data_IF_884873248354
#
_entry.id   IF_884873248354
#
_cell.length_a   1.000
_cell.length_b   1.000
_cell.length_c   1.000
_cell.angle_alpha   90.00
_cell.angle_beta   90.00
_cell.angle_gamma   90.00
#
_symmetry.space_group_name_H-M   'P 1'
#
loop_
_entity.id
_entity.type
_entity.pdbx_description
1 polymer ?
#
# COMPACT_ATOMS: atom_id res chain seq x y z
N UNK A 1 -24.07 -17.04 -32.82
CA UNK A 1 -23.78 -15.74 -32.22
C UNK A 1 -22.79 -15.15 -31.53
N UNK A 2 -21.88 -15.07 -32.08
CA UNK A 2 -20.14 -15.05 -31.46
C UNK A 2 -19.93 -13.71 -30.63
N UNK A 3 -19.56 -14.17 -29.73
CA UNK A 3 -19.26 -13.15 -28.74
C UNK A 3 -18.09 -12.59 -28.95
N UNK A 4 -17.85 -11.69 -29.52
CA UNK A 4 -16.74 -10.69 -29.71
C UNK A 4 -15.64 -10.00 -28.65
N UNK A 5 -14.61 -10.76 -28.02
CA UNK A 5 -13.68 -10.41 -26.63
C UNK A 5 -13.07 -9.61 -27.34
N UNK A 6 -13.60 -8.38 -27.34
CA UNK A 6 -12.55 -7.13 -27.64
C UNK A 6 -12.01 -6.36 -26.76
N UNK A 7 -10.61 -7.21 -27.30
CA UNK A 7 -9.44 -6.28 -26.78
C UNK A 7 -9.48 -5.33 -26.98
N UNK A 8 -9.96 -3.93 -26.60
CA UNK A 8 -9.83 -2.67 -27.36
C UNK A 8 -8.02 -1.88 -26.96
N UNK A 9 -7.62 -2.00 -28.50
CA UNK A 9 -6.00 -1.38 -27.85
C UNK A 9 -6.33 0.15 -28.44
N UNK A 10 -6.12 1.19 -27.68
CA UNK A 10 -6.55 2.58 -27.37
C UNK A 10 -4.69 3.12 -28.03
N UNK A 11 -4.93 4.02 -29.10
CA UNK A 11 -3.19 4.46 -29.32
C UNK A 11 -3.10 5.36 -28.19
N UNK A 12 -1.80 5.26 -27.98
CA UNK A 12 -0.93 6.66 -27.21
C UNK A 12 -0.99 6.54 -25.53
N UNK A 13 -1.67 5.58 -24.78
CA UNK A 13 -0.75 5.15 -24.18
C UNK A 13 -1.82 3.91 -23.87
N UNK A 14 -0.73 2.92 -24.14
CA UNK A 14 -1.13 1.36 -24.21
C UNK A 14 -1.43 1.07 -22.96
N UNK A 15 -3.17 1.11 -22.39
CA UNK A 15 -3.57 0.51 -21.01
C UNK A 15 -4.40 -0.60 -21.82
N UNK A 16 -3.83 -1.56 -21.66
CA UNK A 16 -4.54 -2.71 -21.62
C UNK A 16 -5.49 -3.18 -20.63
N UNK A 17 -6.73 -3.01 -20.87
CA UNK A 17 -7.85 -3.46 -19.78
C UNK A 17 -8.97 -4.88 -20.21
N UNK A 18 -7.69 -5.94 -19.82
CA UNK A 18 -8.64 -7.10 -20.02
C UNK A 18 -9.55 -7.10 -19.13
N UNK A 19 -10.73 -8.10 -19.41
CA UNK A 19 -11.70 -8.56 -18.28
C UNK A 19 -11.26 -10.18 -18.13
N UNK A 20 -10.07 -10.44 -17.23
CA UNK A 20 -9.96 -11.82 -17.21
C UNK A 20 -11.23 -12.30 -16.44
N UNK A 21 -12.07 -12.97 -17.76
CA UNK A 21 -12.64 -14.27 -17.46
C UNK A 21 -12.39 -15.51 -17.25
N UNK A 22 -12.67 -16.44 -16.41
CA UNK A 22 -12.67 -17.98 -16.30
C UNK A 22 -12.84 -18.53 -17.87
N UNK A 23 -13.31 -17.91 -19.00
CA UNK A 23 -13.59 -18.47 -20.48
C UNK A 23 -12.87 -17.82 -21.41
N UNK A 24 -11.70 -17.02 -20.75
CA UNK A 24 -10.56 -16.95 -21.67
C UNK A 24 -9.98 -18.06 -22.51
N UNK A 25 -9.81 -18.61 -23.50
CA UNK A 25 -8.97 -19.86 -24.17
C UNK A 25 -7.69 -19.84 -23.92
N UNK A 26 -7.33 -20.94 -23.66
CA UNK A 26 -5.96 -20.72 -23.62
C UNK A 26 -4.78 -20.13 -24.58
N UNK A 27 -5.35 -20.24 -25.98
CA UNK A 27 -4.77 -19.21 -26.65
C UNK A 27 -4.74 -17.82 -26.78
N UNK A 28 -6.05 -17.24 -25.71
CA UNK A 28 -5.61 -15.72 -25.60
C UNK A 28 -4.70 -15.59 -23.91
N UNK A 29 -4.93 -17.15 -23.34
CA UNK A 29 -4.16 -16.89 -21.90
C UNK A 29 -2.06 -16.50 -22.35
N UNK A 30 -2.35 -17.43 -23.15
CA UNK A 30 -0.52 -17.91 -23.80
C UNK A 30 -0.13 -16.27 -24.53
N UNK A 31 -1.19 -15.52 -25.53
CA UNK A 31 -0.46 -14.30 -26.08
C UNK A 31 -0.18 -13.30 -24.74
N UNK A 32 -1.58 -13.25 -23.91
CA UNK A 32 -1.35 -12.20 -23.00
C UNK A 32 0.28 -12.45 -22.08
N UNK A 33 0.11 -13.73 -21.60
CA UNK A 33 1.58 -13.98 -21.58
C UNK A 33 2.59 -13.46 -21.97
N UNK A 34 3.18 -13.71 -23.59
CA UNK A 34 3.77 -12.72 -24.08
C UNK A 34 3.49 -11.88 -24.28
N UNK A 35 2.98 -10.78 -23.90
CA UNK A 35 2.50 -9.66 -24.18
C UNK A 35 3.16 -9.26 -23.12
N UNK A 36 2.75 -9.61 -21.42
CA UNK A 36 3.07 -9.02 -20.25
C UNK A 36 4.76 -9.26 -20.27
N UNK A 37 5.07 -10.58 -20.59
CA UNK A 37 6.70 -11.05 -20.16
C UNK A 37 7.57 -10.64 -21.47
N UNK A 38 7.27 -10.95 -22.49
CA UNK A 38 8.67 -10.68 -23.05
C UNK A 38 8.07 -9.38 -24.15
N UNK A 39 6.91 -8.78 -24.05
CA UNK A 39 6.78 -7.31 -24.29
C UNK A 39 6.52 -7.46 -25.93
N UNK A 40 6.41 -8.68 -26.12
CA UNK A 40 6.46 -8.81 -27.98
C UNK A 40 4.77 -9.77 -28.57
N UNK A 41 4.11 -9.41 -29.18
CA UNK A 41 2.84 -10.10 -30.20
C UNK A 41 3.49 -10.49 -31.33
N UNK A 42 2.30 -11.58 -32.04
CA UNK A 42 2.27 -11.93 -33.35
C UNK A 42 0.71 -12.06 -33.73
N UNK A 43 0.45 -11.25 -34.80
CA UNK A 43 -0.67 -11.91 -35.47
C UNK A 43 -1.20 -12.76 -36.43
N UNK A 44 -0.09 -13.54 -36.50
CA UNK A 44 -0.37 -14.72 -36.73
C UNK A 44 0.88 -14.89 -38.70
N UNK A 45 1.42 -13.70 -38.16
CA UNK A 45 2.42 -13.60 -39.64
C UNK A 45 3.66 -14.75 -38.81
N UNK A 46 3.87 -14.82 -38.11
CA UNK A 46 4.65 -15.86 -37.73
C UNK A 46 6.17 -14.72 -37.08
N UNK A 47 5.74 -13.24 -36.95
CA UNK A 47 7.23 -12.46 -36.68
C UNK A 47 6.39 -11.95 -35.76
N UNK A 48 6.86 -12.15 -34.29
CA UNK A 48 6.94 -11.40 -32.94
C UNK A 48 7.34 -9.85 -33.08
N UNK A 49 6.41 -8.86 -32.83
CA UNK A 49 6.53 -7.56 -32.95
C UNK A 49 6.66 -6.78 -31.25
N UNK A 50 7.47 -5.85 -31.36
CA UNK A 50 7.30 -5.76 -29.84
C UNK A 50 6.35 -4.52 -29.73
N UNK A 51 5.81 -4.73 -28.40
CA UNK A 51 4.78 -3.89 -27.61
C UNK A 51 5.12 -3.27 -26.61
N UNK A 52 5.03 -1.81 -27.02
CA UNK A 52 5.49 -0.45 -26.31
C UNK A 52 3.93 -0.17 -25.08
N UNK A 53 4.29 -1.50 -24.13
CA UNK A 53 3.07 -2.06 -23.00
C UNK A 53 3.67 -0.78 -21.60
N UNK A 54 3.05 0.39 -21.36
CA UNK A 54 3.31 0.92 -20.29
C UNK A 54 2.90 0.58 -18.86
N UNK A 55 1.31 0.23 -19.24
CA UNK A 55 0.35 0.15 -17.93
C UNK A 55 -0.42 -1.07 -18.46
N UNK A 56 -0.97 -2.69 -17.72
CA UNK A 56 -1.93 -3.40 -17.90
C UNK A 56 -2.34 -3.43 -16.75
N UNK A 57 -3.79 -2.87 -16.67
CA UNK A 57 -5.06 -3.37 -15.55
C UNK A 57 -6.01 -4.19 -15.84
N UNK A 58 -6.09 -5.57 -15.28
CA UNK A 58 -7.17 -6.63 -15.28
C UNK A 58 -7.94 -5.78 -14.11
N UNK A 59 -9.42 -6.73 -14.74
CA UNK A 59 -10.32 -6.72 -13.65
C UNK A 59 -11.14 -8.33 -13.59
N UNK A 60 -11.31 -8.56 -12.62
CA UNK A 60 -12.05 -10.09 -12.41
C UNK A 60 -12.60 -9.97 -11.54
N UNK A 61 -14.30 -10.61 -11.71
CA UNK A 61 -14.74 -11.16 -10.63
C UNK A 61 -14.96 -12.33 -9.60
N UNK A 62 -14.18 -13.26 -10.44
CA UNK A 62 -13.60 -14.32 -9.64
C UNK A 62 -12.19 -14.66 -9.76
N UNK A 63 -11.76 -15.71 -8.76
CA UNK A 63 -10.36 -16.06 -8.32
C UNK A 63 -9.12 -16.87 -9.47
N UNK A 64 -8.03 -16.98 -9.40
CA UNK A 64 -7.38 -18.26 -10.55
C UNK A 64 -7.98 -19.90 -9.81
N UNK A 65 -8.45 -19.97 -8.82
CA UNK A 65 -8.00 -21.06 -8.12
C UNK A 65 -9.57 -22.10 -8.20
N UNK A 66 -10.41 -21.23 -8.78
CA UNK A 66 -11.81 -22.10 -8.36
C UNK A 66 -12.20 -23.23 -9.45
N UNK A 67 -11.61 -23.24 -10.36
CA UNK A 67 -11.92 -24.11 -11.27
C UNK A 67 -10.71 -24.90 -12.42
N UNK A 68 -11.29 -25.95 -13.17
CA UNK A 68 -10.34 -26.62 -14.25
C UNK A 68 -9.41 -25.62 -15.20
N UNK A 69 -8.42 -25.68 -15.61
CA UNK A 69 -7.58 -24.74 -16.14
C UNK A 69 -7.15 -23.49 -15.48
N UNK A 70 -7.10 -23.35 -14.14
CA UNK A 70 -6.57 -22.43 -13.02
C UNK A 70 -5.12 -22.12 -13.21
N UNK A 71 -4.42 -23.10 -13.63
CA UNK A 71 -2.94 -22.99 -13.44
C UNK A 71 -2.33 -22.03 -14.68
N UNK A 72 -3.13 -21.70 -15.84
CA UNK A 72 -2.65 -21.02 -16.77
C UNK A 72 -3.40 -19.20 -16.23
N UNK A 73 -4.28 -19.37 -16.04
CA UNK A 73 -4.63 -18.12 -15.49
C UNK A 73 -4.06 -17.77 -13.96
N UNK A 74 -3.93 -18.35 -13.49
CA UNK A 74 -3.04 -18.57 -12.37
C UNK A 74 -1.54 -18.21 -12.29
N UNK A 75 -1.18 -18.15 -13.35
CA UNK A 75 0.49 -17.97 -14.34
C UNK A 75 0.25 -16.47 -14.49
N UNK A 76 -1.08 -16.20 -15.67
CA UNK A 76 -1.47 -14.56 -15.75
C UNK A 76 -1.42 -14.04 -14.23
N UNK A 77 -2.17 -13.93 -13.40
CA UNK A 77 -2.47 -13.67 -12.37
C UNK A 77 -1.12 -13.20 -11.21
N UNK A 78 0.03 -13.57 -11.91
CA UNK A 78 0.91 -13.80 -10.76
C UNK A 78 2.14 -12.75 -11.90
N UNK A 79 1.68 -12.50 -13.16
CA UNK A 79 2.20 -11.18 -13.38
C UNK A 79 1.86 -9.85 -13.42
N UNK A 80 0.68 -9.55 -12.53
CA UNK A 80 0.54 -8.64 -12.09
C UNK A 80 1.67 -8.07 -10.60
N UNK A 81 1.79 -6.88 -10.34
CA UNK A 81 2.38 -6.46 -9.71
C UNK A 81 1.52 -6.02 -8.32
N UNK A 82 0.59 -5.61 -8.67
CA UNK A 82 -0.52 -4.82 -7.72
C UNK A 82 -2.13 -5.15 -7.89
N UNK A 83 -2.27 -5.37 -6.78
CA UNK A 83 -3.56 -6.45 -6.64
C UNK A 83 -4.52 -5.50 -5.47
N UNK A 84 -5.68 -5.34 -5.82
CA UNK A 84 -6.79 -4.93 -4.85
C UNK A 84 -8.29 -5.40 -5.17
N UNK A 85 -8.85 -5.76 -3.72
CA UNK A 85 -10.22 -6.07 -3.96
C UNK A 85 -10.87 -4.72 -3.70
N UNK A 86 -11.62 -4.65 -4.95
CA UNK A 86 -12.44 -3.21 -4.48
C UNK A 86 -13.96 -3.76 -4.27
N UNK A 87 -14.32 -2.89 -3.07
CA UNK A 87 -15.73 -3.15 -2.55
C UNK A 87 -16.93 -2.28 -2.99
N UNK A 88 -17.57 -2.50 -3.01
CA UNK A 88 -18.97 -1.75 -2.93
C UNK A 88 -18.84 -0.32 -2.16
N UNK A 89 -19.55 1.09 -2.77
CA UNK A 89 -19.78 1.87 -1.52
C UNK A 89 -20.24 2.04 -0.25
N UNK A 90 -19.49 2.15 0.63
CA UNK A 90 -20.02 1.89 2.05
C UNK A 90 -20.49 2.92 3.22
N UNK A 91 -19.51 4.00 2.40
CA UNK A 91 -19.69 5.57 3.46
C UNK A 91 -20.98 6.51 2.81
N UNK A 92 -22.17 6.91 3.84
CA UNK A 92 -22.69 7.18 3.45
C UNK A 92 -22.57 8.72 2.35
N UNK A 93 -21.97 9.56 3.20
CA UNK A 93 -21.44 10.56 1.73
C UNK A 93 -20.85 9.82 0.71
N UNK A 94 -20.16 8.99 0.34
CA UNK A 94 -19.78 8.38 -0.90
C UNK A 94 -20.93 7.72 -2.08
N UNK A 95 -22.05 7.56 -0.63
CA UNK A 95 -23.29 6.34 -1.48
C UNK A 95 -24.23 8.08 -2.02
N UNK A 96 -24.33 9.39 -1.41
CA UNK A 96 -24.90 10.53 -1.71
C UNK A 96 -24.59 10.82 -2.51
N UNK A 97 -23.08 10.74 -2.86
CA UNK A 97 -22.19 11.70 -4.28
C UNK A 97 -22.75 10.07 -5.16
N UNK A 98 -22.59 8.62 -5.05
CA UNK A 98 -23.04 7.95 -6.16
C UNK A 98 -24.72 8.11 -6.81
N UNK A 99 -25.45 8.33 -5.87
CA UNK A 99 -26.66 8.35 -6.41
C UNK A 99 -27.08 10.07 -6.82
N UNK A 100 -26.44 10.97 -6.48
CA UNK A 100 -26.64 12.39 -6.71
C UNK A 100 -25.86 13.24 -7.15
N UNK A 101 -24.54 13.11 -7.40
CA UNK A 101 -23.80 13.56 -7.98
C UNK A 101 -24.15 14.03 -9.79
N UNK A 102 -24.23 15.40 -10.04
CA UNK A 102 -24.60 15.67 -11.61
C UNK A 102 -23.65 14.33 -12.55
N UNK A 103 -22.14 15.27 -11.78
CA UNK A 103 -20.61 14.43 -12.71
C UNK A 103 -19.93 13.87 -11.81
N UNK A 104 -19.12 12.72 -12.01
CA UNK A 104 -18.76 11.51 -11.47
C UNK A 104 -17.16 11.97 -12.11
N UNK A 105 -17.15 12.89 -13.29
CA UNK A 105 -16.10 12.74 -13.67
C UNK A 105 -14.96 13.60 -12.65
N UNK A 106 -13.55 12.77 -12.55
CA UNK A 106 -12.48 13.34 -12.16
C UNK A 106 -12.24 14.33 -12.85
N UNK A 107 -11.74 15.26 -11.92
CA UNK A 107 -11.02 16.19 -12.10
C UNK A 107 -9.55 16.51 -12.26
N UNK A 108 -8.97 16.12 -13.40
CA UNK A 108 -7.57 15.77 -13.97
C UNK A 108 -6.77 17.25 -13.93
N UNK A 109 -5.36 17.02 -12.40
CA UNK A 109 -5.24 19.12 -12.52
C UNK A 109 -3.76 18.60 -13.06
N UNK A 110 -3.58 17.51 -13.71
CA UNK A 110 -2.01 17.42 -14.48
C UNK A 110 -1.88 16.36 -15.76
N UNK A 111 -0.80 16.48 -16.54
CA UNK A 111 -0.94 15.30 -17.56
C UNK A 111 0.91 15.64 -17.55
N UNK A 112 0.57 13.93 -17.87
CA UNK A 112 1.86 13.18 -18.08
C UNK A 112 2.54 12.83 -19.43
N UNK A 113 3.19 13.03 -20.07
CA UNK A 113 3.78 12.21 -21.51
C UNK A 113 4.37 11.06 -21.16
N UNK A 114 4.29 10.26 -22.24
CA UNK A 114 4.88 8.91 -22.26
C UNK A 114 6.57 9.08 -21.72
N UNK A 115 7.65 10.04 -21.99
CA UNK A 115 8.72 9.86 -22.02
C UNK A 115 8.88 11.02 -20.57
N UNK A 116 8.28 11.66 -19.58
CA UNK A 116 7.60 11.48 -18.47
C UNK A 116 8.09 10.60 -17.63
N UNK A 117 6.94 9.77 -18.35
CA UNK A 117 6.81 8.16 -17.38
C UNK A 117 7.99 7.42 -17.51
N UNK A 118 8.46 7.50 -18.62
CA UNK A 118 9.75 6.44 -18.64
C UNK A 118 11.14 6.91 -18.04
N UNK A 119 11.10 8.23 -18.44
CA UNK A 119 12.03 8.91 -16.93
C UNK A 119 11.71 8.51 -15.64
N UNK A 120 10.81 8.56 -15.30
CA UNK A 120 10.32 8.35 -13.92
C UNK A 120 10.80 6.86 -13.37
N UNK A 121 10.12 5.93 -14.77
CA UNK A 121 10.59 5.07 -14.58
C UNK A 121 12.47 4.40 -13.92
N UNK A 122 13.11 5.15 -14.77
CA UNK A 122 14.34 4.84 -14.80
C UNK A 122 15.18 5.58 -13.30
N UNK A 123 14.70 6.27 -12.65
CA UNK A 123 14.81 7.00 -11.98
C UNK A 123 14.67 6.00 -10.57
N UNK A 124 13.69 5.89 -10.69
CA UNK A 124 12.73 5.53 -9.52
C UNK A 124 13.29 4.01 -9.34
N UNK A 125 13.55 3.24 -10.71
CA UNK A 125 14.21 2.11 -10.91
C UNK A 125 16.44 1.89 -10.55
N UNK A 126 16.50 3.86 -10.25
CA UNK A 126 17.87 3.60 -9.83
C UNK A 126 17.71 4.13 -8.16
N UNK A 127 16.80 4.28 -7.66
CA UNK A 127 16.68 4.71 -6.61
C UNK A 127 17.27 3.40 -5.18
N UNK A 128 18.49 4.13 -4.56
CA UNK A 128 19.09 3.35 -3.75
C UNK A 128 18.08 2.98 -2.07
N UNK A 129 18.17 2.00 -1.84
CA UNK A 129 17.65 1.21 -0.48
C UNK A 129 18.30 1.93 0.82
N UNK A 130 17.94 2.17 2.11
CA UNK A 130 18.76 2.26 3.32
C UNK A 130 18.52 1.20 4.15
N UNK A 131 19.37 1.01 4.85
CA UNK A 131 19.89 -0.82 5.18
C UNK A 131 19.04 -1.27 6.60
N UNK A 132 18.09 -0.51 6.80
CA UNK A 132 16.91 -0.63 7.80
C UNK A 132 15.48 -0.92 6.75
N UNK A 133 15.51 -0.36 5.84
CA UNK A 133 14.42 -0.47 4.70
C UNK A 133 15.17 -2.05 4.19
N UNK A 134 15.93 -2.76 3.91
CA UNK A 134 16.45 -3.80 3.41
C UNK A 134 16.05 -5.11 4.75
N UNK A 135 16.16 -4.42 5.76
CA UNK A 135 15.98 -5.52 7.04
C UNK A 135 14.40 -5.76 7.36
N UNK A 136 14.30 -4.46 7.20
CA UNK A 136 12.45 -4.52 7.23
C UNK A 136 11.73 -5.03 6.32
N UNK A 137 12.24 -5.41 4.81
CA UNK A 137 12.09 -6.04 3.98
C UNK A 137 12.09 -7.48 4.46
N UNK A 138 13.20 -8.38 4.57
CA UNK A 138 13.18 -9.64 5.27
C UNK A 138 12.33 -9.59 6.16
N UNK A 139 12.32 -8.67 7.24
CA UNK A 139 11.93 -8.89 8.05
C UNK A 139 9.37 -8.92 7.87
N UNK A 140 9.36 -8.51 7.27
CA UNK A 140 8.25 -8.80 6.43
C UNK A 140 8.09 -10.11 5.96
N UNK A 141 8.50 -10.48 5.06
CA UNK A 141 9.09 -11.29 4.41
C UNK A 141 8.78 -12.82 5.31
N UNK A 142 9.53 -12.55 6.32
CA UNK A 142 9.70 -13.51 7.71
C UNK A 142 8.56 -13.94 8.07
N UNK A 143 7.71 -13.03 8.73
CA UNK A 143 6.74 -12.54 9.36
C UNK A 143 5.64 -12.95 8.95
N UNK A 144 5.32 -12.98 7.24
CA UNK A 144 4.30 -13.07 6.16
C UNK A 144 4.50 -14.67 6.32
N UNK A 145 5.60 -15.58 6.55
CA UNK A 145 5.97 -17.08 6.66
C UNK A 145 5.63 -17.16 7.43
N UNK A 146 5.47 -16.69 8.78
CA UNK A 146 4.17 -16.93 10.07
C UNK A 146 3.52 -17.27 9.74
N UNK A 147 2.37 -16.51 9.43
CA UNK A 147 0.80 -16.03 8.66
C UNK A 147 0.84 -16.88 7.49
N UNK A 148 1.59 -18.13 6.76
CA UNK A 148 1.16 -18.70 6.23
C UNK A 148 1.20 -18.41 4.28
N UNK A 149 1.91 -16.65 4.61
CA UNK A 149 2.15 -16.14 3.18
C UNK A 149 3.59 -15.98 2.51
N UNK A 150 4.00 -16.95 1.31
CA UNK A 150 5.09 -17.00 0.59
C UNK A 150 5.44 -16.33 -0.39
N UNK A 151 5.46 -15.37 -1.38
CA UNK A 151 5.45 -15.09 -2.37
C UNK A 151 6.76 -15.45 -2.68
N UNK A 152 6.67 -15.95 -4.35
CA UNK A 152 7.79 -16.55 -5.07
C UNK A 152 8.95 -15.11 -5.33
N UNK A 153 9.91 -15.83 -6.00
CA UNK A 153 10.87 -15.01 -6.11
C UNK A 153 10.81 -14.05 -6.88
N UNK A 154 10.01 -14.05 -7.93
CA UNK A 154 9.98 -13.09 -8.60
C UNK A 154 8.80 -12.14 -8.47
N UNK A 155 7.79 -11.92 -7.38
CA UNK A 155 7.28 -11.29 -6.83
C UNK A 155 8.04 -10.66 -5.87
N UNK A 156 8.50 -11.16 -5.24
CA UNK A 156 9.48 -10.40 -4.20
C UNK A 156 10.11 -9.74 -4.89
N UNK A 157 10.68 -10.14 -6.06
CA UNK A 157 11.90 -8.72 -7.15
C UNK A 157 10.75 -8.13 -7.47
N UNK A 158 9.81 -8.22 -7.87
CA UNK A 158 8.92 -6.90 -8.26
C UNK A 158 8.63 -6.29 -6.98
N UNK A 159 8.77 -6.88 -5.49
CA UNK A 159 8.08 -5.86 -4.62
C UNK A 159 8.94 -4.69 -4.15
N UNK A 160 10.54 -5.10 -4.65
CA UNK A 160 11.38 -4.29 -4.53
C UNK A 160 10.83 -2.71 -5.62
N UNK A 161 10.83 -3.37 -6.68
CA UNK A 161 10.39 -2.26 -7.76
C UNK A 161 9.44 -1.66 -7.31
N UNK A 162 8.29 -1.49 -7.13
CA UNK A 162 7.20 -1.15 -6.57
C UNK A 162 7.52 -0.28 -5.22
N UNK A 163 8.28 -0.72 -3.97
CA UNK A 163 8.94 0.11 -2.92
C UNK A 163 9.78 0.95 -3.90
N UNK A 164 10.23 0.56 -4.33
CA UNK A 164 11.03 1.77 -5.32
C UNK A 164 10.25 3.15 -5.98
N UNK A 165 9.71 2.91 -6.84
CA UNK A 165 8.49 3.91 -7.38
C UNK A 165 7.91 4.25 -6.28
N UNK A 166 7.36 3.48 -5.31
CA UNK A 166 6.34 4.32 -3.99
C UNK A 166 7.11 5.33 -3.75
N UNK A 167 8.47 5.24 -3.05
CA UNK A 167 9.29 6.26 -2.32
C UNK A 167 9.76 7.37 -3.37
N UNK A 168 10.02 7.15 -4.97
CA UNK A 168 10.28 7.96 -5.59
C UNK A 168 8.88 9.26 -5.91
N UNK A 169 8.05 8.32 -5.76
CA UNK A 169 6.33 9.35 -6.02
C UNK A 169 5.96 9.91 -4.93
N UNK A 170 6.87 9.77 -3.79
CA UNK A 170 6.42 10.52 -2.50
C UNK A 170 7.87 11.36 -2.69
N UNK A 171 8.64 11.78 -3.42
CA UNK A 171 9.86 12.38 -3.69
C UNK A 171 10.74 12.13 -2.12
N UNK A 172 11.37 10.64 -2.21
CA UNK A 172 12.01 10.40 -1.54
C UNK A 172 13.35 9.98 -2.27
N UNK A 173 14.63 10.48 -1.14
CA UNK A 173 16.13 10.22 -1.59
C UNK A 173 16.53 8.60 -1.79
N UNK A 174 15.63 7.91 -1.08
CA UNK A 174 16.27 6.71 -0.84
C UNK A 174 14.82 5.95 -0.70
N UNK A 175 14.52 4.47 -0.49
CA UNK A 175 13.69 3.67 0.00
C UNK A 175 13.77 3.42 1.21
N UNK A 176 13.01 3.85 2.48
CA UNK A 176 12.98 3.87 3.82
C UNK A 176 12.11 2.98 3.90
N UNK A 177 11.95 2.13 5.45
CA UNK A 177 11.09 1.21 5.76
C UNK A 177 9.72 1.76 6.23
N UNK A 178 9.33 2.92 5.96
CA UNK A 178 7.64 3.35 5.26
C UNK A 178 7.27 3.59 4.48
N UNK A 179 8.20 3.09 3.40
CA UNK A 179 7.48 3.11 1.48
C UNK A 179 6.94 1.54 1.46
N UNK A 180 7.96 1.02 2.01
CA UNK A 180 7.16 -0.71 2.46
C UNK A 180 5.34 -1.11 2.23
N UNK A 181 5.08 0.23 3.05
CA UNK A 181 3.72 -0.18 3.03
C UNK A 181 2.41 -0.01 1.92
N UNK A 182 3.06 0.24 0.58
CA UNK A 182 2.79 -0.26 -0.59
C UNK A 182 2.67 -1.90 -0.81
N UNK A 183 3.53 -2.57 -0.41
CA UNK A 183 3.69 -3.77 -0.64
C UNK A 183 2.86 -4.91 -0.11
N UNK A 184 1.69 -3.88 0.71
CA UNK A 184 0.56 -4.34 1.11
C UNK A 184 -0.77 -5.28 0.10
N UNK A 185 -0.52 -4.75 -0.90
CA UNK A 185 -1.36 -4.48 -2.24
C UNK A 185 -0.28 -5.35 -3.41
N UNK A 186 0.86 -5.95 -2.68
CA UNK A 186 1.59 -6.57 -3.83
C UNK A 186 1.93 -8.45 -3.50
N UNK A 187 2.54 -8.57 -1.97
CA UNK A 187 3.02 -9.65 -1.76
C UNK A 187 2.13 -11.02 -0.83
N UNK A 188 0.80 -10.73 -1.20
CA UNK A 188 -0.15 -11.73 -0.99
C UNK A 188 -0.81 -12.06 -2.49
N UNK A 189 -1.49 -13.81 -2.68
CA UNK A 189 -1.85 -14.53 -3.47
C UNK A 189 -3.10 -14.38 -3.57
N UNK A 190 -3.81 -15.14 -2.04
CA UNK A 190 -5.10 -15.29 -1.92
C UNK A 190 -5.40 -13.69 -1.33
N UNK A 191 -7.06 -13.62 -2.26
CA UNK A 191 -7.08 -12.43 -1.57
C UNK A 191 -8.46 -12.04 -0.71
N UNK A 192 -8.75 -13.88 -0.22
CA UNK A 192 -9.91 -13.53 1.23
C UNK A 192 -9.05 -12.90 2.21
N UNK A 193 -8.35 -14.14 2.69
CA UNK A 193 -7.56 -14.10 3.98
C UNK A 193 -6.17 -13.40 3.64
N UNK A 194 -5.20 -12.93 2.98
CA UNK A 194 -3.91 -12.64 3.25
C UNK A 194 -3.87 -11.70 3.28
N UNK A 195 -4.77 -10.46 2.55
CA UNK A 195 -4.41 -9.28 2.30
C UNK A 195 -4.65 -8.70 3.87
N UNK A 196 -5.21 -8.73 4.70
CA UNK A 196 -5.50 -8.51 5.86
C UNK A 196 -4.24 -9.07 6.85
N UNK A 197 -3.61 -10.13 6.60
CA UNK A 197 -2.45 -10.61 7.68
C UNK A 197 -1.54 -9.98 6.94
N UNK A 198 -1.18 -9.27 5.47
CA UNK A 198 0.10 -8.87 5.05
C UNK A 198 -0.14 -7.42 5.61
N UNK A 199 -1.43 -6.28 5.01
CA UNK A 199 -1.30 -5.07 5.28
C UNK A 199 -1.06 -5.26 7.25
N UNK A 200 -1.41 -5.97 7.62
CA UNK A 200 -1.44 -6.11 9.34
C UNK A 200 0.13 -6.50 9.87
N UNK A 201 0.86 -7.33 9.14
CA UNK A 201 2.42 -7.77 9.09
C UNK A 201 3.05 -6.38 8.57
N UNK A 202 3.09 -5.74 7.38
CA UNK A 202 3.23 -4.66 7.04
C UNK A 202 3.24 -2.97 7.65
N UNK A 203 2.26 -3.14 8.35
CA UNK A 203 2.32 -1.43 9.00
C UNK A 203 2.49 -1.78 10.56
N UNK A 204 3.00 -3.03 11.01
CA UNK A 204 3.87 -3.58 12.14
C UNK A 204 5.29 -3.20 11.60
N UNK A 205 5.97 -3.79 10.61
CA UNK A 205 7.35 -3.48 10.25
C UNK A 205 7.96 -2.37 9.39
N UNK A 206 6.60 -1.23 8.58
CA UNK A 206 6.78 -0.50 7.91
C UNK A 206 6.26 1.07 8.61
N UNK A 207 5.88 0.58 9.77
CA UNK A 207 5.46 1.79 10.76
C UNK A 207 6.13 1.85 12.22
N UNK A 208 7.15 1.36 12.14
CA UNK A 208 7.73 1.66 13.59
C UNK A 208 7.45 2.67 14.17
N UNK A 209 7.71 3.79 14.16
CA UNK A 209 7.76 5.36 14.39
C UNK A 209 6.09 5.40 14.41
N UNK A 210 4.90 5.15 13.69
CA UNK A 210 3.64 5.30 14.06
C UNK A 210 3.17 4.68 14.94
N UNK A 211 3.26 2.92 14.88
CA UNK A 211 3.04 2.46 16.29
C UNK A 211 3.67 2.49 17.61
N UNK A 212 4.90 3.32 17.55
CA UNK A 212 5.53 3.29 18.72
C UNK A 212 4.46 5.24 19.01
N UNK A 213 4.46 5.79 18.29
CA UNK A 213 4.12 6.86 18.51
C UNK A 213 2.10 6.61 19.21
N UNK A 214 1.50 5.44 18.65
CA UNK A 214 0.01 5.16 19.08
C UNK A 214 0.26 4.63 20.57
N UNK A 215 1.63 3.68 20.57
CA UNK A 215 1.57 3.43 21.79
C UNK A 215 2.12 4.05 23.03
N UNK A 216 2.82 5.33 23.03
CA UNK A 216 2.96 6.08 23.60
C UNK A 216 1.75 7.05 23.99
N UNK A 217 1.02 7.20 23.08
CA UNK A 217 -0.56 7.95 23.05
C UNK A 217 -1.37 7.07 23.67
N UNK A 218 -1.55 5.93 23.38
CA UNK A 218 -2.37 4.84 24.27
C UNK A 218 -1.67 5.01 26.15
N UNK A 219 -0.08 4.80 26.28
CA UNK A 219 0.19 4.87 27.56
C UNK A 219 -0.49 6.30 28.45
N UNK A 220 -0.42 7.49 27.51
CA UNK A 220 -0.39 8.81 28.09
C UNK A 220 -2.09 8.97 28.62
N UNK A 221 -3.08 8.38 27.52
CA UNK A 221 -4.78 8.34 27.87
C UNK A 221 -4.57 7.42 29.40
N UNK A 222 -4.17 6.47 29.39
CA UNK A 222 -4.06 5.20 30.43
C UNK A 222 -3.42 6.05 31.52
N UNK A 223 -2.16 7.07 31.51
CA UNK A 223 -2.11 8.21 32.61
C UNK A 223 -2.78 8.55 33.10
N UNK A 224 -3.03 9.72 31.75
CA UNK A 224 -4.31 10.18 32.60
C UNK A 224 -5.56 9.95 33.35
N UNK A 225 -6.10 8.96 32.39
CA UNK A 225 -7.32 8.32 33.16
C UNK A 225 -7.37 7.81 34.22
N UNK A 226 -6.23 7.18 35.07
CA UNK A 226 -5.72 6.75 36.14
C UNK A 226 -5.59 8.21 37.79
N UNK A 227 -5.36 9.13 37.16
CA UNK A 227 -4.83 10.50 37.80
C UNK A 227 -5.88 11.00 37.99
N UNK A 228 -6.16 11.07 39.44
CA UNK A 228 -6.88 12.01 40.51
C UNK A 228 -6.37 12.96 41.13
N UNK A 229 -6.53 14.28 39.80
CA UNK A 229 -6.15 15.52 39.61
C UNK A 229 -6.30 16.23 40.84
N UNK A 230 -7.40 15.56 42.06
CA UNK A 230 -6.93 16.70 43.66
C UNK A 230 -5.70 16.22 44.26
N UNK A 231 -5.11 14.74 44.23
CA UNK A 231 -4.46 14.50 44.99
C UNK A 231 -2.77 14.80 44.40
N UNK A 232 -2.54 16.05 45.18
CA UNK A 232 -1.00 16.31 44.60
C UNK A 232 0.05 15.34 44.24
N UNK A 233 0.02 14.34 44.97
CA UNK A 233 1.04 13.14 44.69
C UNK A 233 0.66 12.18 43.40
N UNK A 234 -0.74 12.19 43.22
CA UNK A 234 -1.07 11.54 41.97
C UNK A 234 -0.67 12.20 40.88
N UNK A 235 -1.16 13.86 40.85
CA UNK A 235 -0.83 15.12 39.90
C UNK A 235 0.68 15.08 39.12
N UNK A 236 1.37 14.78 40.15
CA UNK A 236 2.88 15.18 40.47
C UNK A 236 3.48 13.38 39.18
N UNK A 237 2.75 11.78 40.04
CA UNK A 237 3.89 11.31 39.16
C UNK A 237 2.78 11.19 38.15
N UNK A 238 1.97 11.55 37.59
CA UNK A 238 1.02 11.63 36.25
C UNK A 238 1.92 12.38 35.52
N UNK A 239 2.80 14.02 35.85
CA UNK A 239 3.55 14.66 34.86
C UNK A 239 4.28 14.07 34.95
N UNK A 240 5.17 13.36 35.74
CA UNK A 240 7.03 12.87 35.35
C UNK A 240 6.27 11.90 34.65
N UNK A 241 5.20 10.93 34.70
CA UNK A 241 5.22 9.42 33.36
C UNK A 241 4.84 10.21 32.37
N UNK A 242 4.06 11.61 31.73
CA UNK A 242 3.89 12.25 30.76
C UNK A 242 4.82 12.99 30.07
N UNK A 243 5.92 13.54 30.89
CA UNK A 243 7.36 14.04 30.82
C UNK A 243 7.96 13.26 29.79
N UNK A 244 7.98 12.16 30.76
CA UNK A 244 8.84 10.95 30.12
C UNK A 244 8.23 10.21 28.52
N UNK A 245 7.14 10.27 28.62
CA UNK A 245 6.28 10.35 27.14
C UNK A 245 6.70 10.74 26.10
N UNK A 246 6.74 12.26 26.46
CA UNK A 246 7.23 13.29 25.88
C UNK A 246 8.56 13.03 25.03
N UNK A 247 9.51 13.07 26.11
CA UNK A 247 10.73 12.45 25.47
C UNK A 247 11.07 11.44 24.66
N UNK A 248 10.43 10.46 24.84
CA UNK A 248 10.23 9.35 23.92
C UNK A 248 9.76 10.04 22.87
N UNK A 249 8.38 10.64 22.59
CA UNK A 249 8.11 10.91 21.19
C UNK A 249 9.00 11.80 20.58
N UNK A 250 9.92 12.78 21.47
CA UNK A 250 11.11 13.68 20.95
C UNK A 250 12.27 12.92 20.08
N UNK A 251 12.28 11.60 20.52
CA UNK A 251 13.29 10.78 19.94
C UNK A 251 12.85 9.55 18.57
N UNK A 252 11.47 9.48 18.57
CA UNK A 252 11.18 9.41 17.16
C UNK A 252 10.81 10.21 15.87
N UNK A 253 12.24 9.84 15.31
CA UNK A 253 11.90 10.60 13.84
C UNK A 253 10.76 10.43 13.01
N UNK A 254 10.37 11.25 12.25
CA UNK A 254 8.54 11.10 11.30
C UNK A 254 8.30 11.57 11.43
N UNK A 255 7.41 12.49 10.31
CA UNK A 255 6.01 13.11 9.33
C UNK A 255 5.33 13.89 10.44
N UNK A 256 4.35 14.81 10.31
CA UNK A 256 3.10 15.40 10.96
C UNK A 256 2.22 14.70 12.22
N UNK A 257 2.57 12.91 12.44
CA UNK A 257 1.91 12.40 13.41
C UNK A 257 2.36 13.01 14.30
N UNK A 258 3.70 12.50 14.65
CA UNK A 258 4.34 12.63 15.73
C UNK A 258 4.45 14.15 16.52
N UNK A 259 4.56 15.36 15.52
CA UNK A 259 4.72 16.52 15.91
C UNK A 259 3.20 16.91 16.62
N UNK A 260 1.90 15.96 15.74
CA UNK A 260 0.40 16.14 16.31
C UNK A 260 0.37 15.44 17.69
N UNK A 261 1.12 13.99 17.95
CA UNK A 261 1.35 13.30 19.15
C UNK A 261 1.83 14.03 20.34
N UNK A 262 2.98 15.03 19.75
CA UNK A 262 3.96 15.74 21.10
C UNK A 262 3.48 16.66 21.49
N UNK A 263 2.34 17.91 20.61
CA UNK A 263 1.60 18.69 21.00
C UNK A 263 0.50 18.31 21.98
N UNK A 264 0.29 17.32 21.40
CA UNK A 264 -1.13 16.63 22.24
C UNK A 264 -0.60 16.40 23.55
N UNK A 265 0.36 15.56 24.00
CA UNK A 265 0.91 15.50 25.21
C UNK A 265 1.90 16.24 25.89
N UNK A 266 2.10 17.67 25.14
CA UNK A 266 2.38 18.34 25.92
C UNK A 266 1.52 19.80 26.74
N UNK A 267 0.65 19.22 25.41
CA UNK A 267 -0.94 20.07 26.30
C UNK A 267 -1.51 19.95 27.60
N UNK A 268 -1.97 18.51 27.41
CA UNK A 268 -1.71 17.74 28.52
C UNK A 268 -1.49 18.15 29.87
N UNK A 269 0.25 17.93 29.80
CA UNK A 269 1.25 18.16 30.70
C UNK A 269 1.28 19.58 31.43
N UNK A 270 0.42 20.95 30.35
CA UNK A 270 0.36 21.95 30.97
C UNK A 270 -1.10 21.63 31.72
N UNK A 271 -2.19 21.24 31.40
CA UNK A 271 -3.74 21.26 31.65
C UNK A 271 -3.10 20.75 33.57
N UNK A 272 -2.69 19.25 33.40
CA UNK A 272 -2.38 19.00 34.75
C UNK A 272 -1.41 19.30 35.43
N UNK A 273 -0.66 20.12 34.81
CA UNK A 273 0.45 21.13 36.31
C UNK A 273 -0.71 22.27 36.57
N UNK A 274 -1.53 23.22 35.57
CA UNK A 274 -2.50 24.36 35.77
C UNK A 274 -3.57 23.60 36.87
N UNK A 275 -3.92 22.66 36.58
CA UNK A 275 -5.09 21.55 37.98
C UNK A 275 -4.51 21.35 39.31
N UNK A 276 -3.35 21.06 39.04
CA UNK A 276 -2.56 20.91 40.56
C UNK A 276 -2.26 22.17 41.32
N UNK A 277 -2.35 23.61 40.69
CA UNK A 277 -1.84 24.45 41.35
C UNK A 277 -3.15 25.11 41.56
N UNK A 278 -5.11 25.29 40.96
CA UNK A 278 -6.05 25.21 41.36
C UNK A 278 -6.73 24.40 42.51
N UNK A 279 -5.46 23.60 42.58
CA UNK A 279 -6.13 22.34 44.35
C UNK A 279 -5.86 22.83 45.26
N UNK A 280 -4.71 23.59 45.48
CA UNK A 280 -4.16 23.95 46.26
C UNK A 280 -4.95 25.31 46.75
#
# INVERSE_FOLDING_TARGET
MRGNSHVRFWSRVWVAIPRLRQQASSAILNTLLRVLNERTFDDGGGVARPVPLRLCVAASNEWPSAFEGGKELAAVFDRFALRKAVRPVMSGDGRKRLLWADDLTPALAATVTPAEVDQAGREAAALPWADDAKDAMETVLRELAKEGVRPGDRRQRKAVGVARAFAWLGGADRVEPEHLEVLASVLWDDPEEQPAACARVIAKVANPAGMRVTALLVEAEQVLAATDARNLTSAATAAAKLAEIERQLAAVTGNGRVERARAYVKDQLKKLKLASIEAI
#
